data_IF_551978895139
#
_entry.id   IF_551978895139
#
_cell.length_a   1.000
_cell.length_b   1.000
_cell.length_c   1.000
_cell.angle_alpha   90.00
_cell.angle_beta   90.00
_cell.angle_gamma   90.00
#
_symmetry.space_group_name_H-M   'P 1'
#
loop_
_entity.id
_entity.type
_entity.pdbx_description
1 polymer ?
#
# COMPACT_ATOMS: atom_id res chain seq x y z
N UNK A 1 -29.41 8.81 10.99
CA UNK A 1 -30.00 7.99 10.57
C UNK A 1 -29.13 6.84 9.95
N UNK A 2 -28.74 7.44 8.62
CA UNK A 2 -27.43 6.92 7.67
C UNK A 2 -26.61 6.40 8.43
N UNK A 3 -25.85 6.97 9.56
CA UNK A 3 -24.83 6.51 10.04
C UNK A 3 -25.00 5.24 11.00
N UNK A 4 -26.15 5.30 11.42
CA UNK A 4 -26.34 3.92 11.97
C UNK A 4 -26.47 2.69 11.90
N UNK A 5 -27.06 2.62 10.08
CA UNK A 5 -27.42 2.06 9.09
C UNK A 5 -25.68 1.64 8.55
N UNK A 6 -25.02 2.22 8.45
CA UNK A 6 -23.71 2.63 8.33
C UNK A 6 -23.00 1.38 8.67
N UNK A 7 -22.78 1.47 10.40
CA UNK A 7 -22.77 0.61 11.38
C UNK A 7 -22.94 -0.67 11.25
N UNK A 8 -24.16 -0.67 11.00
CA UNK A 8 -24.47 -2.50 11.46
C UNK A 8 -23.77 -3.14 10.02
N UNK A 9 -23.33 -2.45 8.69
CA UNK A 9 -23.01 -3.16 7.57
C UNK A 9 -21.62 -3.25 8.38
N UNK A 10 -20.74 -2.25 8.69
CA UNK A 10 -19.25 -2.98 9.54
C UNK A 10 -19.58 -3.88 10.12
N UNK A 11 -20.46 -4.10 11.27
CA UNK A 11 -20.62 -5.05 12.55
C UNK A 11 -20.84 -6.66 11.21
N UNK A 12 -21.52 -6.32 9.70
CA UNK A 12 -21.81 -7.87 9.29
C UNK A 12 -20.73 -8.47 8.86
N UNK A 13 -19.23 -7.35 8.35
CA UNK A 13 -18.25 -7.54 8.02
C UNK A 13 -16.92 -7.73 8.47
N UNK A 14 -17.23 -7.66 10.02
CA UNK A 14 -16.14 -7.24 10.59
C UNK A 14 -14.79 -7.87 10.65
N UNK A 15 -14.79 -9.12 9.96
CA UNK A 15 -13.24 -10.01 9.80
C UNK A 15 -12.88 -9.77 9.03
N UNK A 16 -13.19 -9.22 7.94
CA UNK A 16 -12.48 -8.32 6.18
C UNK A 16 -12.10 -6.96 6.88
N UNK A 17 -13.14 -6.39 7.65
CA UNK A 17 -12.61 -5.38 8.08
C UNK A 17 -11.34 -5.44 8.75
N UNK A 18 -11.57 -5.80 10.15
CA UNK A 18 -9.94 -6.23 10.97
C UNK A 18 -9.08 -6.69 9.91
N UNK A 19 -8.64 -7.23 9.38
CA UNK A 19 -7.73 -7.77 8.35
C UNK A 19 -7.40 -6.36 8.21
N UNK A 20 -8.11 -5.77 7.15
CA UNK A 20 -7.63 -4.28 6.58
C UNK A 20 -7.09 -3.29 7.36
N UNK A 21 -8.29 -2.98 8.35
CA UNK A 21 -7.39 -2.29 9.28
C UNK A 21 -6.13 -2.73 10.26
N UNK A 22 -6.06 -3.65 10.69
CA UNK A 22 -4.62 -4.43 11.19
C UNK A 22 -3.46 -4.25 10.24
N UNK A 23 -3.57 -3.88 8.40
CA UNK A 23 -2.39 -3.20 8.05
C UNK A 23 -2.15 -1.95 8.14
N UNK A 24 -3.41 -1.02 8.51
CA UNK A 24 -3.26 0.20 8.35
C UNK A 24 -2.64 0.34 9.71
N UNK A 25 -2.65 0.10 10.78
CA UNK A 25 -2.38 -0.18 12.18
C UNK A 25 -1.09 -0.46 11.99
N UNK A 26 -0.42 -1.74 11.78
CA UNK A 26 0.93 -2.36 11.22
C UNK A 26 2.03 -0.98 10.65
N UNK A 27 1.43 -0.47 9.25
CA UNK A 27 1.98 0.30 8.61
C UNK A 27 2.26 1.47 9.23
N UNK A 28 1.45 2.44 9.86
CA UNK A 28 1.71 3.32 11.06
C UNK A 28 2.25 3.51 12.07
N UNK A 29 2.23 1.85 12.96
CA UNK A 29 3.39 1.80 13.82
C UNK A 29 4.81 1.06 13.27
N UNK A 30 4.97 0.76 11.69
CA UNK A 30 6.17 1.05 11.33
C UNK A 30 6.81 2.26 11.11
N UNK A 31 6.73 2.78 10.45
CA UNK A 31 6.33 4.18 9.73
C UNK A 31 6.90 5.13 11.29
N UNK A 32 6.17 4.56 12.48
CA UNK A 32 6.25 5.57 13.86
C UNK A 32 7.60 5.11 14.29
N UNK A 33 8.19 3.60 14.44
CA UNK A 33 9.15 3.26 14.62
C UNK A 33 10.60 3.68 13.98
N UNK A 34 10.17 3.75 12.47
CA UNK A 34 11.35 4.08 11.50
C UNK A 34 11.66 5.40 11.93
N UNK A 35 10.85 6.71 11.91
CA UNK A 35 11.20 8.31 12.37
C UNK A 35 11.46 8.39 13.43
N UNK A 36 10.71 7.87 14.62
CA UNK A 36 11.11 7.70 16.00
C UNK A 36 13.17 7.14 15.71
N UNK A 37 13.02 6.60 15.49
CA UNK A 37 14.95 5.93 15.22
C UNK A 37 15.90 7.29 14.34
N UNK A 38 14.78 7.97 13.22
CA UNK A 38 15.43 8.69 12.38
C UNK A 38 15.82 9.88 12.92
N UNK A 39 14.66 10.09 13.59
CA UNK A 39 15.01 11.80 14.14
C UNK A 39 15.47 12.06 15.47
N UNK A 40 16.04 10.67 16.41
CA UNK A 40 16.35 10.67 17.95
C UNK A 40 17.56 11.64 17.62
N UNK A 41 17.60 12.81 17.69
CA UNK A 41 19.30 13.65 17.81
C UNK A 41 19.78 13.07 19.35
N UNK A 42 19.35 12.84 20.11
CA UNK A 42 20.31 11.58 20.98
C UNK A 42 21.48 10.60 20.36
N UNK A 43 20.82 9.85 19.60
CA UNK A 43 20.98 8.63 18.92
C UNK A 43 21.96 8.90 17.27
N UNK A 44 21.81 9.97 17.08
CA UNK A 44 22.53 9.91 15.64
C UNK A 44 23.55 11.24 15.88
N UNK A 45 23.17 12.59 16.66
CA UNK A 45 24.64 12.87 17.28
C UNK A 45 25.87 12.19 18.43
N UNK A 46 25.47 11.08 18.87
CA UNK A 46 26.57 10.81 20.04
C UNK A 46 27.10 9.29 19.27
N UNK A 47 26.53 9.17 18.18
CA UNK A 47 27.78 8.39 17.59
C UNK A 47 28.07 8.14 16.31
N UNK A 48 29.71 7.65 15.44
CA UNK A 48 30.07 7.94 14.09
C UNK A 48 29.27 6.86 13.66
N UNK A 49 28.19 5.97 14.13
CA UNK A 49 27.30 4.83 13.42
C UNK A 49 25.90 5.17 13.40
N UNK A 50 24.95 5.97 14.67
CA UNK A 50 24.27 6.85 14.43
C UNK A 50 24.21 7.56 13.13
N UNK A 51 25.10 8.54 12.68
CA UNK A 51 25.46 9.53 11.65
C UNK A 51 24.79 8.35 10.31
N UNK A 52 25.73 7.47 9.95
CA UNK A 52 25.45 6.62 8.72
C UNK A 52 24.43 5.90 8.89
N UNK A 53 23.71 5.18 10.15
CA UNK A 53 22.23 4.74 10.59
C UNK A 53 21.24 6.00 9.88
N UNK A 54 21.77 6.95 10.22
CA UNK A 54 20.66 8.05 10.03
C UNK A 54 20.02 8.01 8.25
N UNK A 55 20.64 8.12 7.51
CA UNK A 55 20.82 7.94 6.21
C UNK A 55 19.87 6.74 5.76
N UNK A 56 20.07 5.57 6.14
CA UNK A 56 19.78 4.32 5.71
C UNK A 56 17.68 4.40 6.41
N UNK A 57 17.85 4.71 7.67
CA UNK A 57 16.38 5.20 8.45
C UNK A 57 15.61 6.10 7.40
N UNK A 58 16.11 7.16 7.57
CA UNK A 58 15.30 8.16 6.76
C UNK A 58 14.96 8.01 4.94
N UNK A 59 16.18 6.98 4.05
CA UNK A 59 15.92 6.70 3.18
C UNK A 59 14.66 5.16 3.36
N UNK A 60 14.87 4.51 4.75
CA UNK A 60 14.26 3.69 4.63
C UNK A 60 12.46 4.54 4.92
N UNK A 61 12.25 5.89 5.70
CA UNK A 61 11.38 6.28 5.85
C UNK A 61 10.02 6.75 4.46
N UNK A 62 10.88 7.26 3.54
CA UNK A 62 10.48 7.29 2.42
C UNK A 62 10.33 6.03 1.52
N UNK A 63 10.75 5.12 1.27
CA UNK A 63 10.72 3.72 1.05
C UNK A 63 9.00 3.25 1.61
N UNK A 64 8.81 3.58 2.99
CA UNK A 64 7.78 3.15 3.69
C UNK A 64 6.76 3.72 3.28
N UNK A 65 6.84 5.76 2.95
CA UNK A 65 6.11 6.60 2.52
C UNK A 65 5.19 6.08 1.26
N UNK A 66 6.11 5.09 0.41
CA UNK A 66 5.48 4.65 -1.32
C UNK A 66 4.69 3.41 -0.98
N UNK A 67 5.55 2.68 -0.02
CA UNK A 67 4.63 1.22 0.80
C UNK A 67 3.42 1.75 0.74
N UNK A 68 3.62 2.58 2.04
CA UNK A 68 1.97 2.63 2.94
C UNK A 68 1.41 3.68 1.90
N UNK A 69 0.79 4.74 1.58
CA UNK A 69 0.52 5.53 -0.22
C UNK A 69 -0.27 4.46 -0.57
N UNK A 70 0.51 3.22 -1.53
CA UNK A 70 -0.09 2.46 -2.43
C UNK A 70 -0.89 1.34 -1.49
N UNK A 71 -0.42 1.20 -0.13
CA UNK A 71 -1.73 0.04 0.30
C UNK A 71 -3.12 0.88 1.42
N UNK A 72 -2.70 2.32 1.40
CA UNK A 72 -3.81 3.00 2.30
C UNK A 72 -4.84 2.83 0.56
N UNK A 73 -4.53 3.41 -0.35
CA UNK A 73 -5.66 3.04 -1.38
C UNK A 73 -5.89 2.23 -1.77
N UNK A 74 -5.31 1.30 -1.81
CA UNK A 74 -5.78 -0.49 -1.63
C UNK A 74 -6.90 -0.72 -1.00
N UNK A 75 -6.42 -0.69 0.69
CA UNK A 75 -7.50 -0.55 0.86
C UNK A 75 -8.37 0.21 1.28
N UNK A 76 -8.88 1.19 0.79
CA UNK A 76 -9.55 2.28 0.93
C UNK A 76 -10.50 1.77 -0.52
N UNK A 77 -9.91 1.46 -1.48
CA UNK A 77 -10.56 1.11 -2.76
C UNK A 77 -11.01 -0.40 -2.38
N UNK A 78 -10.97 -1.80 -1.48
CA UNK A 78 -11.19 -2.98 -1.05
C UNK A 78 -12.51 -2.44 -0.14
N UNK A 79 -12.43 -1.58 0.78
CA UNK A 79 -13.34 -1.04 1.44
C UNK A 79 -14.59 -0.70 0.78
N UNK A 80 -14.43 0.13 -0.05
CA UNK A 80 -15.18 0.76 -0.60
C UNK A 80 -16.31 0.00 -1.34
N UNK A 81 -15.01 -1.35 -1.92
CA UNK A 81 -15.71 -2.63 -2.57
C UNK A 81 -16.78 -3.31 -2.32
N UNK A 82 -16.26 -3.31 -0.76
CA UNK A 82 -17.22 -4.27 -0.10
C UNK A 82 -18.58 -3.90 0.02
N UNK A 83 -19.19 -2.50 0.44
CA UNK A 83 -19.90 -1.30 0.43
C UNK A 83 -20.50 -0.54 -0.93
N UNK A 84 -19.97 -1.07 -1.98
CA UNK A 84 -20.43 -0.57 -3.25
C UNK A 84 -22.21 -0.83 -3.06
N UNK A 85 -22.38 -2.21 -3.04
CA UNK A 85 -23.87 -2.92 -2.65
C UNK A 85 -24.85 -2.07 -2.56
N UNK A 86 -24.86 -1.50 -0.90
CA UNK A 86 -25.52 -1.02 0.06
C UNK A 86 -25.67 0.44 0.10
N UNK A 87 -24.51 1.19 -0.64
CA UNK A 87 -24.65 2.63 -1.13
C UNK A 87 -25.41 2.07 -2.39
N UNK A 88 -25.63 1.42 -3.54
CA UNK A 88 -26.31 1.21 -4.70
C UNK A 88 -27.43 1.39 -3.84
N UNK A 89 -28.24 0.10 -2.97
CA UNK A 89 -29.27 0.61 -2.76
C UNK A 89 -29.90 1.73 -1.70
N UNK A 90 -28.95 2.27 -0.99
CA UNK A 90 -29.25 3.59 -0.73
C UNK A 90 -29.73 5.27 -1.96
N UNK A 91 -28.77 4.77 -3.20
CA UNK A 91 -29.60 5.59 -4.10
C UNK A 91 -30.30 5.08 -4.78
N UNK A 92 -31.01 4.35 -4.84
CA UNK A 92 -32.55 3.76 -5.65
C UNK A 92 -33.43 4.67 -4.54
N UNK A 93 -33.21 4.53 -3.08
CA UNK A 93 -34.01 4.99 -2.48
C UNK A 93 -34.13 6.45 -2.29
N UNK A 94 -33.67 7.10 -3.34
CA UNK A 94 -33.82 8.25 -3.74
C UNK A 94 -32.36 8.98 -2.66
N UNK A 95 -31.63 8.65 -2.32
CA UNK A 95 -30.15 9.11 -1.29
C UNK A 95 -29.09 10.16 -2.65
N UNK A 96 -29.16 11.00 -2.02
CA UNK A 96 -28.16 11.85 -3.42
C UNK A 96 -27.13 11.49 -3.15
N UNK A 97 -26.28 11.28 -4.01
CA UNK A 97 -24.75 10.72 -4.39
C UNK A 97 -24.17 11.41 -3.36
N UNK A 98 -23.99 13.38 -3.43
CA UNK A 98 -23.32 14.38 -2.83
C UNK A 98 -23.02 13.75 -1.49
N UNK A 99 -24.72 13.19 -0.69
CA UNK A 99 -24.70 12.88 0.67
C UNK A 99 -24.27 11.51 1.30
N UNK A 100 -24.03 10.51 0.30
CA UNK A 100 -23.13 8.96 0.28
C UNK A 100 -21.59 9.75 0.17
N UNK A 101 -21.32 10.25 -0.63
CA UNK A 101 -19.59 10.70 -0.96
C UNK A 101 -19.65 11.52 0.59
N UNK A 102 -20.32 12.02 1.16
CA UNK A 102 -19.60 12.94 2.45
C UNK A 102 -19.49 11.51 3.26
N UNK A 103 -20.53 10.97 3.58
CA UNK A 103 -20.69 10.31 4.25
C UNK A 103 -19.48 8.39 4.16
N UNK A 104 -19.13 8.74 2.98
CA UNK A 104 -17.87 7.75 2.87
C UNK A 104 -16.44 8.42 3.07
N UNK A 105 -16.75 9.95 2.91
CA UNK A 105 -15.32 10.59 3.36
C UNK A 105 -15.09 10.66 4.36
N UNK A 106 -15.92 10.52 5.33
CA UNK A 106 -16.06 10.81 6.73
C UNK A 106 -15.93 9.45 7.94
N UNK A 107 -16.36 7.89 6.70
CA UNK A 107 -15.68 6.95 7.67
C UNK A 107 -14.62 6.92 7.19
N UNK A 108 -13.98 7.02 6.15
CA UNK A 108 -12.74 6.71 5.30
C UNK A 108 -11.66 7.52 6.23
N UNK A 109 -12.00 8.73 7.08
CA UNK A 109 -11.25 9.61 7.92
C UNK A 109 -10.93 9.38 9.36
N UNK A 110 -12.39 8.68 9.95
CA UNK A 110 -12.51 8.50 11.28
C UNK A 110 -11.41 6.87 11.14
N UNK A 111 -11.89 6.41 10.61
CA UNK A 111 -11.00 4.93 10.45
C UNK A 111 -9.97 5.20 10.00
N UNK A 112 -9.19 5.83 9.17
CA UNK A 112 -7.52 6.43 9.14
C UNK A 112 -7.49 7.15 10.50
N UNK A 113 -7.67 7.90 10.90
CA UNK A 113 -7.95 8.45 12.80
C UNK A 113 -7.24 7.03 13.77
N UNK A 114 -8.41 6.67 13.94
CA UNK A 114 -8.74 5.75 15.05
C UNK A 114 -7.19 4.56 14.17
N UNK A 115 -6.80 4.04 13.26
CA UNK A 115 -6.09 3.11 13.18
C UNK A 115 -4.39 4.01 13.46
N UNK A 116 -4.34 5.15 13.12
CA UNK A 116 -3.17 6.10 12.89
C UNK A 116 -2.92 5.93 14.87
N UNK A 117 -3.79 6.67 16.02
CA UNK A 117 -3.84 6.33 16.65
C UNK A 117 -3.20 5.16 17.53
N UNK A 118 -3.88 4.16 17.46
CA UNK A 118 -3.54 2.72 17.50
C UNK A 118 -1.90 2.16 17.64
N UNK A 119 -2.45 2.42 15.93
CA UNK A 119 -0.43 2.28 15.45
C UNK A 119 0.11 2.77 16.02
N UNK A 120 0.45 4.20 16.12
CA UNK A 120 1.58 4.88 16.88
C UNK A 120 1.38 4.40 18.18
N UNK A 121 0.51 3.73 19.22
CA UNK A 121 0.79 3.43 20.37
C UNK A 121 1.82 1.81 20.16
N UNK A 122 1.00 1.25 18.98
CA UNK A 122 2.06 -0.38 18.88
C UNK A 122 2.94 0.07 18.19
N UNK A 123 3.42 1.38 17.97
CA UNK A 123 5.07 1.72 17.20
C UNK A 123 5.26 1.93 18.24
N UNK A 124 5.10 2.78 19.48
CA UNK A 124 6.38 2.79 20.46
C UNK A 124 6.75 1.71 20.95
N UNK A 125 5.86 0.90 21.57
CA UNK A 125 5.45 -0.87 22.10
C UNK A 125 7.14 -1.41 21.62
N UNK A 126 7.03 -1.03 19.29
CA UNK A 126 7.76 -1.83 18.94
C UNK A 126 9.37 -1.17 18.99
N UNK A 127 8.72 0.12 19.03
CA UNK A 127 10.24 1.04 18.87
C UNK A 127 11.21 0.88 20.03
N UNK A 128 10.53 0.72 21.24
CA UNK A 128 11.44 -0.33 22.84
C UNK A 128 11.54 -1.24 22.48
N UNK A 129 11.09 -2.53 21.62
CA UNK A 129 11.52 -3.41 21.26
C UNK A 129 12.80 -3.74 20.67
N UNK A 130 12.88 -2.86 19.32
CA UNK A 130 14.27 -2.70 18.76
C UNK A 130 15.47 -1.88 19.07
N UNK A 131 14.74 -1.12 19.63
CA UNK A 131 16.11 -0.10 20.46
C UNK A 131 16.93 -0.97 21.50
N UNK A 132 16.14 -1.93 22.33
CA UNK A 132 16.51 -3.23 23.46
C UNK A 132 17.56 -3.94 22.58
N UNK A 133 17.13 -3.74 21.08
CA UNK A 133 18.22 -5.28 20.26
C UNK A 133 19.34 -4.48 19.77
N UNK A 134 19.23 -3.07 19.27
CA UNK A 134 20.01 -2.64 18.73
C UNK A 134 20.97 -2.13 19.80
N UNK A 135 20.91 -1.70 21.50
CA UNK A 135 21.55 -1.46 22.56
C UNK A 135 22.49 -2.29 22.98
N UNK A 136 21.92 -3.58 22.77
CA UNK A 136 22.44 -4.88 23.01
C UNK A 136 23.44 -5.61 21.91
N UNK A 137 23.10 -5.17 20.52
CA UNK A 137 24.34 -5.51 19.35
C UNK A 137 25.44 -4.51 18.75
N UNK A 138 25.18 -3.29 19.29
CA UNK A 138 25.79 -2.13 19.11
C UNK A 138 26.77 -1.75 19.96
N UNK A 139 26.67 -2.27 21.53
CA UNK A 139 27.00 -2.02 22.98
C UNK A 139 27.33 -0.61 23.03
N UNK A 140 26.40 0.04 22.82
CA UNK A 140 25.76 1.58 23.12
C UNK A 140 25.13 2.12 24.05
N UNK A 141 25.35 2.59 25.18
CA UNK A 141 25.19 2.81 26.59
C UNK A 141 23.15 3.29 26.88
N UNK A 142 22.66 2.44 27.35
CA UNK A 142 21.22 3.09 27.05
C UNK A 142 20.91 4.43 27.32
N UNK A 143 21.16 5.24 27.69
CA UNK A 143 21.21 6.62 28.44
C UNK A 143 20.69 7.85 27.22
N UNK A 144 20.90 7.10 25.89
CA UNK A 144 20.66 8.09 24.79
C UNK A 144 19.69 7.86 23.90
N UNK A 145 18.84 7.06 24.00
CA UNK A 145 17.77 6.51 23.56
C UNK A 145 16.06 6.52 23.88
N UNK A 146 15.20 7.72 23.57
CA UNK A 146 13.91 7.56 24.05
C UNK A 146 13.16 6.71 23.40
N UNK A 147 12.33 5.90 23.48
CA UNK A 147 11.32 4.91 22.47
C UNK A 147 10.13 6.24 22.28
N UNK A 148 9.82 7.12 23.53
CA UNK A 148 8.82 8.01 22.78
C UNK A 148 9.06 8.87 21.92
N UNK A 149 9.11 9.53 21.06
CA UNK A 149 9.78 11.08 20.21
C UNK A 149 8.64 11.96 19.57
N UNK A 150 8.53 12.95 20.53
CA UNK A 150 7.51 13.89 20.22
C UNK A 150 7.15 14.29 18.74
N UNK A 151 8.63 14.62 18.07
CA UNK A 151 8.47 14.89 16.61
C UNK A 151 7.74 13.41 15.58
N UNK A 152 8.51 12.26 16.28
CA UNK A 152 8.30 11.63 15.02
C UNK A 152 6.34 11.14 15.70
N UNK A 153 5.73 11.71 16.40
CA UNK A 153 4.56 11.38 16.69
C UNK A 153 4.13 12.08 15.97
N UNK A 154 4.33 13.54 15.45
CA UNK A 154 3.79 14.59 14.79
C UNK A 154 4.22 14.23 13.24
N UNK A 155 5.05 13.77 12.92
CA UNK A 155 5.44 13.31 11.61
C UNK A 155 4.66 12.60 10.89
N UNK A 156 4.47 11.23 12.08
CA UNK A 156 3.57 9.95 11.77
C UNK A 156 1.62 10.51 11.46
N UNK A 157 1.67 11.07 12.63
CA UNK A 157 -0.15 11.83 12.42
C UNK A 157 -0.39 12.62 11.03
N UNK A 158 0.82 13.85 10.62
CA UNK A 158 0.59 14.23 9.85
C UNK A 158 0.51 13.71 8.59
N UNK A 159 1.56 12.57 8.27
CA UNK A 159 1.47 11.84 7.04
C UNK A 159 0.33 11.01 6.60
N UNK A 160 -0.15 10.22 7.79
CA UNK A 160 -1.57 9.47 7.33
C UNK A 160 -2.51 10.53 7.43
N UNK A 161 -2.93 11.40 8.38
CA UNK A 161 -3.69 12.52 8.10
C UNK A 161 -3.77 12.46 6.49
N UNK A 162 -2.51 13.20 5.82
CA UNK A 162 -3.03 13.96 4.71
C UNK A 162 -3.07 12.90 3.63
N UNK A 163 -2.49 11.35 3.54
CA UNK A 163 -2.76 10.56 3.45
C UNK A 163 -4.51 10.01 3.03
N UNK A 164 -5.12 9.96 4.32
CA UNK A 164 -6.42 9.83 4.34
C UNK A 164 -7.31 10.47 3.75
N UNK A 165 -6.83 11.91 3.84
CA UNK A 165 -7.36 13.16 2.82
C UNK A 165 -7.27 13.17 1.55
N UNK A 166 -6.24 12.78 1.03
CA UNK A 166 -6.65 12.63 -0.44
C UNK A 166 -7.07 11.09 -0.73
N UNK A 167 -7.22 10.35 0.30
CA UNK A 167 -8.09 8.90 -0.23
C UNK A 167 -9.28 9.34 0.22
N UNK A 168 -10.13 10.12 1.14
CA UNK A 168 -11.31 10.75 1.36
C UNK A 168 -11.79 11.39 -0.15
N UNK A 169 -10.93 12.34 -0.71
CA UNK A 169 -11.30 13.27 -1.67
C UNK A 169 -11.69 12.35 -3.34
N UNK A 170 -10.31 11.21 -3.24
CA UNK A 170 -10.59 10.62 -4.27
C UNK A 170 -11.53 9.71 -4.42
N UNK A 171 -12.34 9.20 -3.09
CA UNK A 171 -13.20 8.17 -3.18
C UNK A 171 -14.63 9.22 -3.56
N UNK A 172 -14.76 10.68 -3.24
CA UNK A 172 -15.67 11.71 -3.60
C UNK A 172 -15.66 11.86 -4.49
N UNK A 173 -14.55 11.97 -5.23
CA UNK A 173 -14.57 11.92 -6.89
C UNK A 173 -15.23 10.90 -7.68
N UNK A 174 -14.85 9.67 -7.41
CA UNK A 174 -14.79 8.32 -7.63
C UNK A 174 -17.00 7.95 -8.00
N UNK A 175 -16.85 8.44 -6.77
CA UNK A 175 -19.23 8.50 -6.71
C UNK A 175 -19.84 9.48 -7.33
N UNK A 176 -19.05 10.59 -7.51
CA UNK A 176 -19.27 11.52 -8.24
C UNK A 176 -20.11 11.63 -9.39
N UNK A 177 -18.86 10.83 -10.20
CA UNK A 177 -18.33 10.89 -11.55
C UNK A 177 -19.37 9.54 -11.93
N UNK A 178 -19.70 8.48 -11.19
CA UNK A 178 -20.03 6.83 -11.73
C UNK A 178 -21.76 6.95 -11.22
N UNK A 179 -22.51 6.97 -12.83
CA UNK A 179 -23.77 6.45 -12.47
C UNK A 179 -24.18 5.64 -11.89
N UNK A 180 -25.18 5.20 -10.67
CA UNK A 180 -25.87 4.29 -10.24
C UNK A 180 -25.31 2.87 -11.01
N UNK A 181 -26.70 2.71 -12.02
CA UNK A 181 -26.87 2.04 -12.92
C UNK A 181 -24.72 0.99 -13.48
N UNK A 182 -24.08 2.02 -13.34
CA UNK A 182 -22.57 1.81 -14.07
C UNK A 182 -21.94 0.64 -12.77
N UNK A 183 -22.73 0.95 -11.49
CA UNK A 183 -22.15 0.36 -10.10
C UNK A 183 -22.33 -1.07 -10.11
N UNK A 184 -23.82 -0.95 -10.40
CA UNK A 184 -24.53 -2.16 -10.52
C UNK A 184 -24.15 -3.22 -11.47
N UNK A 185 -24.21 -2.80 -12.50
CA UNK A 185 -23.71 -3.59 -13.83
C UNK A 185 -21.94 -3.38 -14.37
N UNK A 186 -21.49 -3.28 -13.14
CA UNK A 186 -20.02 -2.86 -13.13
C UNK A 186 -19.05 -4.83 -13.10
N UNK A 187 -19.93 -5.84 -12.72
CA UNK A 187 -19.28 -7.02 -12.56
C UNK A 187 -19.38 -8.00 -14.06
N UNK A 188 -20.43 -7.35 -14.94
CA UNK A 188 -20.86 -7.80 -16.26
C UNK A 188 -19.68 -7.28 -17.32
N UNK A 189 -19.53 -5.79 -17.33
CA UNK A 189 -19.05 -5.30 -18.65
C UNK A 189 -17.14 -4.93 -18.02
N UNK A 190 -16.64 -5.62 -17.81
CA UNK A 190 -14.79 -5.60 -18.39
C UNK A 190 -14.35 -6.00 -19.92
N UNK A 191 -14.25 -5.31 -20.54
CA UNK A 191 -13.89 -5.51 -22.03
C UNK A 191 -12.27 -5.21 -21.58
N UNK A 192 -11.97 -6.69 -21.06
CA UNK A 192 -10.16 -6.75 -20.71
C UNK A 192 -9.57 -7.42 -21.92
N UNK A 193 -9.14 -6.00 -22.28
CA UNK A 193 -7.61 -6.10 -23.66
C UNK A 193 -6.75 -6.65 -22.81
N UNK A 194 -6.83 -7.88 -23.26
CA UNK A 194 -5.24 -8.67 -22.56
C UNK A 194 -4.11 -7.56 -23.25
N UNK A 195 -3.44 -7.60 -22.45
CA UNK A 195 -1.60 -6.07 -22.66
C UNK A 195 -0.86 -7.70 -23.81
N UNK A 196 -0.82 -6.87 -24.98
CA UNK A 196 -0.03 -7.33 -26.11
C UNK A 196 1.52 -8.19 -25.34
N UNK A 197 1.87 -9.14 -26.00
CA UNK A 197 2.76 -10.20 -25.31
C UNK A 197 3.86 -8.98 -25.56
N UNK A 198 4.46 -8.54 -26.32
CA UNK A 198 5.30 -7.80 -27.07
C UNK A 198 5.72 -6.77 -25.91
N UNK A 199 4.45 -5.76 -25.11
CA UNK A 199 4.79 -4.67 -24.11
C UNK A 199 4.67 -5.56 -23.17
N UNK A 200 4.86 -6.73 -22.81
CA UNK A 200 4.96 -7.70 -21.21
C UNK A 200 6.59 -8.16 -21.50
N UNK A 201 7.18 -8.11 -22.73
CA UNK A 201 8.53 -8.65 -22.65
C UNK A 201 9.17 -7.52 -22.82
N UNK A 202 8.78 -6.16 -22.80
CA UNK A 202 9.66 -5.35 -22.85
C UNK A 202 9.48 -4.84 -21.20
N UNK A 203 8.10 -4.54 -21.01
CA UNK A 203 8.47 -4.22 -19.15
C UNK A 203 9.49 -5.26 -18.47
N UNK A 204 9.39 -6.60 -18.86
CA UNK A 204 10.28 -7.96 -18.05
C UNK A 204 11.81 -7.52 -18.18
N UNK A 205 12.08 -6.64 -19.54
CA UNK A 205 13.55 -6.32 -20.29
C UNK A 205 13.55 -5.58 -19.28
N UNK A 206 13.04 -4.12 -19.16
CA UNK A 206 13.19 -2.90 -18.17
C UNK A 206 13.38 -3.08 -17.35
N UNK A 207 12.47 -4.08 -16.46
CA UNK A 207 12.40 -4.78 -14.93
C UNK A 207 13.66 -5.12 -14.81
N UNK A 208 14.41 -5.93 -15.36
CA UNK A 208 15.74 -6.41 -15.29
C UNK A 208 16.71 -5.74 -15.33
N UNK A 209 16.70 -4.73 -16.26
CA UNK A 209 18.03 -3.98 -16.73
C UNK A 209 17.48 -2.70 -14.98
N UNK A 210 16.15 -2.02 -14.80
CA UNK A 210 16.46 -1.43 -13.23
C UNK A 210 16.91 -2.37 -12.27
N UNK A 211 17.03 -3.60 -12.18
CA UNK A 211 17.44 -4.08 -10.69
C UNK A 211 19.04 -4.42 -11.34
N UNK A 212 19.48 -4.28 -11.99
CA UNK A 212 20.61 -4.68 -12.35
C UNK A 212 21.68 -3.37 -12.04
N UNK A 213 21.04 -2.17 -12.49
CA UNK A 213 21.29 -1.06 -11.98
C UNK A 213 21.40 -0.86 -10.90
N UNK A 214 20.25 -1.09 -10.24
CA UNK A 214 20.06 -0.59 -8.90
C UNK A 214 21.09 -1.68 -7.71
N UNK A 215 21.46 -3.24 -7.89
CA UNK A 215 22.49 -4.06 -7.79
C UNK A 215 23.77 -3.28 -7.76
N UNK A 216 24.27 -2.52 -8.78
CA UNK A 216 25.61 -2.44 -9.07
C UNK A 216 25.65 -1.35 -8.42
N UNK A 217 24.68 -0.26 -8.27
CA UNK A 217 25.01 1.18 -7.53
C UNK A 217 24.93 0.78 -6.20
N UNK A 218 24.64 -0.08 -5.62
CA UNK A 218 24.53 -0.91 -4.26
C UNK A 218 26.27 -1.67 -3.84
N UNK A 219 26.52 -2.66 -5.61
CA UNK A 219 28.06 -3.31 -5.20
C UNK A 219 29.31 -2.31 -5.16
N UNK A 220 29.31 -1.22 -6.00
CA UNK A 220 29.66 0.35 -5.46
C UNK A 220 29.33 1.51 -4.91
N UNK A 221 28.93 0.85 -3.57
CA UNK A 221 28.65 1.68 -2.43
C UNK A 221 29.86 2.37 -2.02
N UNK A 222 31.66 2.47 -2.31
CA UNK A 222 32.43 2.71 -1.86
C UNK A 222 32.97 4.14 -3.04
N UNK A 223 32.27 4.10 -4.32
CA UNK A 223 32.72 5.57 -4.70
C UNK A 223 31.24 6.15 -4.82
N UNK A 224 30.41 5.66 -4.75
CA UNK A 224 28.88 6.58 -4.56
C UNK A 224 28.54 7.18 -2.96
N UNK A 225 29.10 6.10 -2.27
CA UNK A 225 28.88 6.66 -0.44
C UNK A 225 27.44 6.61 -0.54
N UNK A 226 26.58 7.99 -0.47
CA UNK A 226 25.21 8.31 0.68
C UNK A 226 24.12 8.38 -1.16
N UNK A 227 24.79 8.73 -2.54
CA UNK A 227 24.00 8.76 -3.46
C UNK A 227 23.37 7.32 -4.50
N UNK A 228 24.25 6.05 -3.90
CA UNK A 228 23.86 4.42 -4.35
C UNK A 228 22.61 4.16 -3.02
N UNK A 229 22.10 5.10 -2.49
CA UNK A 229 20.97 4.53 -1.75
C UNK A 229 19.78 5.01 -1.95
N UNK A 230 19.48 6.40 -2.88
CA UNK A 230 18.09 6.87 -3.25
C UNK A 230 18.06 5.74 -5.17
N UNK A 231 19.25 6.09 -5.88
CA UNK A 231 19.46 4.79 -6.96
C UNK A 231 19.00 3.72 -6.39
N UNK A 232 19.52 2.93 -5.81
CA UNK A 232 19.39 1.61 -5.64
C UNK A 232 17.79 1.60 -4.94
N UNK A 233 16.88 2.57 -4.47
CA UNK A 233 16.31 2.31 -3.86
C UNK A 233 14.81 2.81 -4.67
N UNK A 234 15.18 3.65 -5.87
CA UNK A 234 14.26 3.50 -6.77
C UNK A 234 14.36 2.61 -7.76
N UNK A 235 15.18 2.33 -8.32
CA UNK A 235 15.73 1.52 -9.45
C UNK A 235 15.16 -0.03 -8.37
N UNK A 236 15.22 -0.56 -7.89
CA UNK A 236 15.10 -1.55 -7.08
C UNK A 236 13.51 -1.98 -6.97
N UNK A 237 13.17 -0.60 -6.29
CA UNK A 237 11.40 -1.13 -6.63
C UNK A 237 10.56 -0.87 -7.41
N UNK A 238 10.92 -0.13 -8.53
CA UNK A 238 10.17 -0.39 -9.86
C UNK A 238 10.94 -1.18 -10.45
N UNK A 239 11.94 -1.75 -10.74
CA UNK A 239 12.74 -3.04 -11.10
C UNK A 239 11.95 -4.11 -10.85
N UNK A 240 11.40 -4.20 -9.25
CA UNK A 240 11.08 -5.36 -8.76
C UNK A 240 9.52 -5.28 -9.26
N UNK A 241 8.68 -4.45 -9.05
CA UNK A 241 7.40 -4.11 -9.50
C UNK A 241 7.12 -4.49 -10.88
N UNK A 242 7.61 -3.76 -12.19
CA UNK A 242 7.78 -4.60 -13.51
C UNK A 242 8.06 -5.88 -13.65
N UNK A 243 9.19 -6.67 -13.12
CA UNK A 243 9.26 -7.88 -13.08
C UNK A 243 8.25 -8.88 -12.18
N UNK A 244 8.24 -8.12 -11.39
CA UNK A 244 6.53 -9.14 -11.04
C UNK A 244 5.30 -9.21 -11.74
N UNK A 245 4.91 -8.14 -12.43
CA UNK A 245 4.19 -7.76 -12.65
C UNK A 245 4.13 -8.75 -14.31
N UNK A 246 4.93 -8.88 -14.93
CA UNK A 246 5.55 -9.21 -16.48
C UNK A 246 5.66 -10.69 -15.75
N UNK A 247 6.19 -11.56 -14.51
CA UNK A 247 6.74 -12.49 -14.31
C UNK A 247 5.50 -13.11 -14.14
N UNK A 248 4.60 -13.13 -13.39
CA UNK A 248 2.98 -13.04 -13.33
C UNK A 248 2.32 -13.30 -14.75
N UNK A 249 2.05 -12.16 -14.95
CA UNK A 249 1.08 -12.40 -16.72
C UNK A 249 1.65 -13.45 -17.66
N UNK A 250 3.42 -13.58 -17.66
CA UNK A 250 3.80 -14.41 -18.75
C UNK A 250 3.80 -16.09 -18.05
N UNK A 251 3.51 -16.12 -16.72
CA UNK A 251 3.80 -17.29 -16.09
C UNK A 251 2.11 -17.79 -16.53
N UNK A 252 0.92 -17.59 -16.70
CA UNK A 252 0.15 -17.60 -16.79
C UNK A 252 -0.34 -17.80 -18.25
N UNK A 253 0.51 -17.28 -19.07
CA UNK A 253 0.53 -17.01 -20.99
C UNK A 253 0.98 -18.52 -21.06
N UNK A 254 1.92 -19.00 -20.25
CA UNK A 254 2.63 -20.31 -20.72
C UNK A 254 2.43 -21.38 -20.18
N UNK A 255 1.72 -21.01 -18.90
CA UNK A 255 0.70 -22.16 -18.38
C UNK A 255 -0.62 -22.45 -19.52
N UNK A 256 -1.03 -21.29 -19.99
CA UNK A 256 -2.34 -21.94 -20.72
C UNK A 256 -1.87 -22.04 -22.32
N UNK A 257 -0.39 -22.14 -22.33
CA UNK A 257 0.45 -22.30 -23.79
C UNK A 257 1.00 -23.93 -23.62
N UNK A 258 0.98 -24.77 -22.75
CA UNK A 258 1.67 -25.93 -22.56
C UNK A 258 0.61 -27.16 -22.68
N UNK A 259 1.39 -28.08 -22.88
CA UNK A 259 0.04 -29.26 -22.58
C UNK A 259 -0.31 -29.68 -21.36
N UNK A 260 -0.31 -28.49 -20.75
CA UNK A 260 -0.79 -29.22 -19.57
C UNK A 260 -2.45 -28.40 -19.47
N UNK A 261 -2.20 -27.54 -19.82
CA UNK A 261 -3.64 -27.04 -19.89
C UNK A 261 -4.48 -27.59 -20.55
N UNK A 262 -4.26 -28.77 -21.31
CA UNK A 262 -5.08 -29.40 -22.54
C UNK A 262 -5.42 -31.13 -21.90
N UNK A 263 -4.86 -31.17 -20.19
CA UNK A 263 -5.06 -32.48 -19.63
C UNK A 263 -6.19 -32.11 -18.55
N UNK A 264 -7.20 -32.88 -19.17
CA UNK A 264 -8.52 -33.13 -17.65
C UNK A 264 -8.98 -31.75 -17.85
N UNK A 265 -9.31 -31.73 -16.52
CA UNK A 265 -9.72 -30.25 -15.55
C UNK A 265 -9.06 -28.90 -15.57
N UNK A 266 -7.73 -29.29 -16.28
CA UNK A 266 -6.59 -28.02 -15.67
C UNK A 266 -7.32 -26.54 -16.87
N UNK A 267 -7.71 -26.66 -18.46
CA UNK A 267 -8.42 -25.76 -18.71
C UNK A 267 -9.16 -25.32 -18.03
N UNK A 268 -10.19 -25.92 -16.93
CA UNK A 268 -11.01 -24.94 -16.24
C UNK A 268 -10.28 -23.97 -15.01
N UNK A 269 -9.75 -25.13 -14.37
CA UNK A 269 -8.98 -24.30 -13.10
C UNK A 269 -8.04 -23.09 -14.01
N UNK A 270 -7.26 -23.37 -14.75
CA UNK A 270 -6.92 -22.29 -15.61
C UNK A 270 -7.47 -20.88 -15.84
N UNK A 271 -8.85 -21.13 -16.17
CA UNK A 271 -9.80 -20.07 -17.08
C UNK A 271 -10.35 -19.40 -15.42
N UNK A 272 -10.45 -19.98 -14.37
CA UNK A 272 -10.99 -19.65 -13.54
C UNK A 272 -9.85 -18.82 -12.41
N UNK A 273 -8.39 -19.65 -12.28
CA UNK A 273 -7.34 -18.67 -11.77
C UNK A 273 -7.28 -17.44 -12.58
N UNK A 274 -7.42 -17.45 -13.69
CA UNK A 274 -7.21 -15.87 -15.21
C UNK A 274 -8.84 -15.17 -14.63
N UNK A 275 -9.80 -15.90 -14.37
CA UNK A 275 -10.88 -14.81 -14.03
C UNK A 275 -10.16 -13.70 -12.77
N UNK A 276 -10.36 -14.94 -11.20
CA UNK A 276 -9.91 -14.38 -10.28
C UNK A 276 -8.65 -13.39 -10.28
N UNK A 277 -8.06 -13.53 -11.30
CA UNK A 277 -6.10 -12.79 -11.25
C UNK A 277 -6.56 -11.44 -11.98
N UNK A 278 -7.59 -11.30 -12.78
CA UNK A 278 -8.22 -9.93 -13.46
C UNK A 278 -9.49 -9.49 -12.86
N UNK A 279 -9.94 -10.08 -12.19
CA UNK A 279 -10.64 -9.03 -10.38
C UNK A 279 -9.52 -8.49 -9.90
N UNK A 280 -8.52 -9.51 -9.71
CA UNK A 280 -7.52 -8.31 -8.77
C UNK A 280 -7.06 -7.79 -9.33
N UNK A 281 -6.67 -7.94 -10.30
CA UNK A 281 -6.10 -6.71 -11.12
C UNK A 281 -6.45 -5.41 -11.36
N UNK A 282 -8.09 -5.71 -11.89
CA UNK A 282 -8.90 -4.57 -12.04
C UNK A 282 -9.06 -3.38 -10.43
N UNK A 283 -9.12 -4.16 -9.44
CA UNK A 283 -8.67 -3.17 -7.88
C UNK A 283 -7.43 -2.53 -8.09
N UNK A 284 -6.39 -3.42 -8.69
CA UNK A 284 -5.20 -2.55 -8.76
C UNK A 284 -5.13 -1.60 -9.51
N UNK A 285 -5.79 -1.35 -10.51
CA UNK A 285 -5.86 -0.27 -11.49
C UNK A 285 -7.18 0.81 -11.93
N UNK A 286 -8.07 0.47 -10.65
CA UNK A 286 -9.04 1.37 -10.34
C UNK A 286 -8.45 2.49 -8.99
N UNK A 287 -6.93 2.37 -8.82
CA UNK A 287 -6.39 3.31 -7.98
C UNK A 287 -5.61 3.97 -9.29
N UNK A 288 -6.51 5.37 -8.86
CA UNK A 288 -6.28 6.61 -9.81
C UNK A 288 -4.49 7.03 -10.12
N UNK A 289 -3.94 6.65 -9.20
CA UNK A 289 -2.44 6.72 -9.02
C UNK A 289 -1.42 5.84 -10.33
N UNK A 290 -2.40 4.68 -10.32
CA UNK A 290 -1.39 3.57 -11.19
C UNK A 290 -2.32 3.63 -12.66
N UNK A 291 -3.79 4.40 -12.76
CA UNK A 291 -4.36 4.65 -13.95
C UNK A 291 -3.57 5.57 -14.84
N UNK A 292 -2.65 6.27 -14.97
CA UNK A 292 -1.71 7.23 -15.26
C UNK A 292 -0.14 6.83 -15.86
N UNK A 293 -0.12 5.72 -15.47
CA UNK A 293 1.25 5.34 -15.99
C UNK A 293 1.37 4.32 -16.78
N UNK A 294 2.03 4.60 -18.12
CA UNK A 294 1.63 4.00 -19.55
C UNK A 294 2.25 2.72 -19.64
#
# INVERSE_FOLDING_TARGET
MLFKISLSGVKARWKDYLVLFSGMIMASAIFYMFEAIALNNKFVLSTTVGQNAKAVFVFGSILLVMITLVYVFYANNFLMSMRKHDYGLFMMLGAKSKKISSLITLETLVVGLISTVVGTIVGVGLTQLVSGVLVNSLAIPLKYFTPFYLPAVWTTLLLFMVLFVIAGFMNARTFIKTPALQLLRSESLSDWKQPKTSRLVIQAILGIVLLAIGYYAMYDIRHLLVTAIPIGLITIVFGTYFVFNSFFVMLLQWLQRSSFNQKGINSFTIAQLKFEFQITQKYYRLCPCCSHWP
#
